data_IF_494745460441
#
_entry.id   IF_494745460441
#
_cell.length_a   1.000
_cell.length_b   1.000
_cell.length_c   1.000
_cell.angle_alpha   90.00
_cell.angle_beta   90.00
_cell.angle_gamma   90.00
#
_symmetry.space_group_name_H-M   'P 1'
#
loop_
_entity.id
_entity.type
_entity.pdbx_description
1 polymer ?
#
# COMPACT_ATOMS: atom_id res chain seq x y z
N UNK A 1 6.45 -17.99 -5.23
CA UNK A 1 6.52 -16.97 -6.11
C UNK A 1 5.36 -16.56 -7.02
N UNK A 2 5.06 -17.86 -7.81
CA UNK A 2 3.64 -17.88 -8.78
C UNK A 2 2.62 -17.33 -7.76
N UNK A 3 2.02 -17.48 -6.98
CA UNK A 3 0.98 -17.23 -6.75
C UNK A 3 0.65 -16.09 -6.00
N UNK A 4 2.04 -15.12 -5.90
CA UNK A 4 2.09 -14.07 -5.13
C UNK A 4 2.10 -12.87 -6.30
N UNK A 5 2.33 -13.55 -7.65
CA UNK A 5 2.24 -12.38 -8.39
C UNK A 5 0.75 -11.99 -8.84
N UNK A 6 -0.06 -10.61 -8.86
CA UNK A 6 -1.16 -10.05 -9.15
C UNK A 6 -1.87 -10.33 -7.69
N UNK A 7 -1.40 -11.02 -6.84
CA UNK A 7 -1.97 -10.92 -4.88
C UNK A 7 -1.83 -9.21 -4.70
N UNK A 8 -2.96 -8.57 -4.03
CA UNK A 8 -2.80 -7.71 -3.60
C UNK A 8 -2.71 -7.85 -1.89
N UNK A 9 -1.86 -6.95 -1.32
CA UNK A 9 -1.99 -6.76 0.30
C UNK A 9 -1.91 -5.37 0.12
N UNK A 10 -2.86 -5.12 1.63
CA UNK A 10 -2.73 -3.76 2.11
C UNK A 10 -1.93 -3.58 3.42
N UNK A 11 -1.08 -2.28 3.76
CA UNK A 11 -1.01 -1.93 5.07
C UNK A 11 -1.79 -0.32 5.47
N UNK A 12 -2.78 -0.61 6.83
CA UNK A 12 -2.77 0.04 7.36
C UNK A 12 -2.53 1.09 8.46
N UNK A 13 -1.76 2.70 8.15
CA UNK A 13 -0.93 3.03 9.16
C UNK A 13 -1.83 4.37 9.68
N UNK A 14 -1.54 4.00 11.61
CA UNK A 14 -2.25 5.10 12.17
C UNK A 14 -1.69 6.02 12.79
N UNK A 15 -1.63 7.24 13.10
CA UNK A 15 -0.60 7.74 13.69
C UNK A 15 -1.26 8.95 13.92
N UNK A 16 -0.97 9.88 15.16
CA UNK A 16 -0.64 11.18 15.60
C UNK A 16 0.21 12.37 15.15
N UNK A 17 -0.55 13.37 14.26
CA UNK A 17 0.76 14.24 14.22
C UNK A 17 0.54 15.20 15.43
N UNK A 18 1.93 16.22 15.72
CA UNK A 18 1.10 17.52 16.21
C UNK A 18 -0.15 17.85 16.46
N UNK A 19 -0.15 18.42 17.82
CA UNK A 19 -1.83 18.49 18.27
C UNK A 19 -2.80 17.68 18.33
N UNK A 20 -2.61 16.42 18.36
CA UNK A 20 -3.34 15.43 18.43
C UNK A 20 -4.48 14.90 16.97
N UNK A 21 -3.78 15.66 16.05
CA UNK A 21 -5.07 15.29 14.84
C UNK A 21 -4.45 13.85 14.51
N UNK A 22 -5.24 13.05 14.70
CA UNK A 22 -4.94 11.70 13.92
C UNK A 22 -5.31 11.54 12.42
N UNK A 23 -4.38 10.21 12.06
CA UNK A 23 -4.17 9.96 10.20
C UNK A 23 -4.31 8.83 9.79
N UNK A 24 -5.12 8.41 8.94
CA UNK A 24 -5.08 6.84 8.61
C UNK A 24 -4.35 7.24 6.96
N UNK A 25 -3.23 6.66 6.86
CA UNK A 25 -2.84 6.31 5.49
C UNK A 25 -3.26 4.51 5.18
N UNK A 26 -3.68 4.02 3.72
CA UNK A 26 -3.55 2.96 3.39
C UNK A 26 -3.17 2.75 1.84
N UNK A 27 -1.85 2.07 2.21
CA UNK A 27 -1.08 1.36 1.16
C UNK A 27 -1.45 -0.25 0.67
N UNK A 28 -1.80 -0.34 -0.28
CA UNK A 28 -1.60 -1.47 -1.49
C UNK A 28 -0.54 -1.61 -2.09
N UNK A 29 -0.26 -2.82 -1.58
CA UNK A 29 1.50 -3.40 -2.31
C UNK A 29 0.85 -4.77 -3.24
N UNK A 30 1.57 -4.60 -4.27
CA UNK A 30 1.86 -6.59 -5.19
C UNK A 30 2.81 -6.36 -6.26
N UNK A 31 3.23 -7.16 -5.92
CA UNK A 31 3.83 -7.79 -7.17
C UNK A 31 3.59 -7.95 -8.38
N UNK A 32 4.21 -7.25 -9.79
CA UNK A 32 4.09 -7.47 -11.15
C UNK A 32 5.16 -7.96 -11.79
N UNK A 33 5.19 -8.67 -12.70
CA UNK A 33 6.03 -8.74 -13.81
C UNK A 33 6.60 -7.42 -14.60
N UNK A 34 7.93 -7.05 -14.55
CA UNK A 34 8.59 -5.80 -15.43
C UNK A 34 8.59 -6.23 -17.18
N UNK A 35 7.85 -5.01 -17.55
CA UNK A 35 7.59 -5.40 -19.06
C UNK A 35 8.95 -4.68 -19.33
N UNK A 36 10.51 -5.59 -19.76
CA UNK A 36 11.30 -4.77 -20.48
C UNK A 36 10.88 -5.92 -21.88
N UNK A 37 11.78 -5.10 -22.78
CA UNK A 37 11.47 -5.73 -24.27
C UNK A 37 12.29 -7.21 -24.52
N UNK A 38 12.30 -8.16 -23.57
CA UNK A 38 13.07 -9.50 -23.48
C UNK A 38 11.79 -10.24 -22.80
N UNK A 39 11.86 -11.02 -23.72
CA UNK A 39 10.24 -12.22 -23.57
C UNK A 39 10.03 -12.80 -22.31
N UNK A 40 11.37 -13.19 -21.85
CA UNK A 40 12.25 -14.08 -20.93
C UNK A 40 12.43 -13.14 -19.81
N UNK A 41 12.22 -12.10 -19.36
CA UNK A 41 12.79 -11.33 -18.33
C UNK A 41 11.47 -11.48 -17.30
N UNK A 42 12.10 -12.75 -16.56
CA UNK A 42 11.38 -13.11 -14.83
C UNK A 42 11.41 -12.47 -13.86
N UNK A 43 11.55 -11.19 -14.28
CA UNK A 43 11.97 -9.57 -13.24
C UNK A 43 10.43 -9.68 -12.48
N UNK A 44 11.15 -9.68 -11.37
CA UNK A 44 9.57 -8.78 -10.35
C UNK A 44 10.05 -7.88 -9.77
N UNK A 45 9.11 -6.94 -9.76
CA UNK A 45 9.24 -5.52 -8.80
C UNK A 45 7.48 -5.59 -8.33
N UNK A 46 8.50 -5.37 -7.07
CA UNK A 46 7.15 -4.77 -6.05
C UNK A 46 6.98 -3.46 -6.11
N UNK A 47 5.34 -3.29 -6.36
CA UNK A 47 5.00 -1.71 -6.42
C UNK A 47 3.85 -1.43 -5.35
N UNK A 48 3.74 -0.39 -5.61
CA UNK A 48 3.09 0.39 -4.16
C UNK A 48 2.43 1.48 -4.43
N UNK A 49 1.17 1.78 -3.85
CA UNK A 49 0.45 2.96 -4.19
C UNK A 49 -0.89 3.43 -2.88
N UNK A 50 -0.27 4.63 -2.78
CA UNK A 50 -1.15 5.11 -1.18
C UNK A 50 -2.50 5.00 -1.89
N UNK A 51 -3.61 4.26 -1.58
CA UNK A 51 -4.96 4.54 -2.10
C UNK A 51 -5.23 5.81 -0.96
N UNK A 52 -5.30 5.53 0.18
CA UNK A 52 -5.85 6.66 1.20
C UNK A 52 -5.32 7.12 1.56
N UNK A 53 -5.63 8.17 2.29
CA UNK A 53 -5.00 9.38 2.93
C UNK A 53 -6.23 10.11 3.50
N UNK A 54 -6.24 9.91 5.22
CA UNK A 54 -7.63 10.36 5.74
C UNK A 54 -7.33 11.33 6.99
N UNK A 55 -7.87 12.53 6.91
CA UNK A 55 -8.02 12.73 8.64
C UNK A 55 -8.83 11.99 9.69
N UNK A 56 -8.53 11.91 11.07
CA UNK A 56 -9.29 11.06 11.75
C UNK A 56 -10.16 12.22 12.68
N UNK A 57 -11.40 12.71 12.27
CA UNK A 57 -11.46 13.95 13.53
C UNK A 57 -11.43 12.99 15.15
N UNK A 58 -11.51 13.89 15.90
CA UNK A 58 -11.65 13.55 17.41
C UNK A 58 -12.85 12.98 17.93
N UNK A 59 -13.14 11.83 17.50
CA UNK A 59 -14.57 11.50 17.96
C UNK A 59 -14.06 9.84 17.78
N UNK A 60 -13.66 9.12 18.94
CA UNK A 60 -13.62 8.07 19.49
C UNK A 60 -14.86 8.19 20.17
N UNK A 61 -15.50 6.87 19.73
CA UNK A 61 -16.60 6.59 20.38
C UNK A 61 -16.30 5.07 21.61
N UNK A 62 -15.20 5.14 21.49
CA UNK A 62 -15.04 4.26 22.48
C UNK A 62 -15.15 2.83 21.60
#
# INVERSE_FOLDING_TARGET
>A
LQRAVGAISFTADVWSADKLDSYLAMTAHWIRHESGNAPHSGQLAMKAALIAFHYLPSSHMG
#
